data_IF_428596310201
#
_entry.id   IF_428596310201
#
_cell.length_a   1.000
_cell.length_b   1.000
_cell.length_c   1.000
_cell.angle_alpha   90.00
_cell.angle_beta   90.00
_cell.angle_gamma   90.00
#
_symmetry.space_group_name_H-M   'P 1'
#
loop_
_entity.id
_entity.type
_entity.pdbx_description
1 polymer ?
#
# COMPACT_ATOMS: atom_id res chain seq x y z
N UNK A 1 8.46 13.07 0.21
CA UNK A 1 7.41 13.14 0.21
C UNK A 1 6.53 13.79 0.18
N UNK A 2 5.86 14.94 -0.62
CA UNK A 2 4.75 16.28 -0.15
C UNK A 2 3.18 15.47 -0.35
N UNK A 3 2.67 15.93 0.85
CA UNK A 3 1.47 15.38 1.28
C UNK A 3 0.47 16.05 -0.32
N UNK A 4 -0.32 15.22 -0.74
CA UNK A 4 -0.99 15.80 -2.03
C UNK A 4 -0.88 15.27 -3.61
N UNK A 5 0.75 14.90 -3.40
CA UNK A 5 1.77 14.62 -4.65
C UNK A 5 0.92 13.12 -5.09
N UNK A 6 1.20 12.28 -5.86
CA UNK A 6 1.29 11.27 -6.88
C UNK A 6 2.20 10.81 -6.87
N UNK A 7 2.58 9.63 -6.88
CA UNK A 7 3.78 8.36 -7.32
C UNK A 7 2.87 7.61 -8.26
N UNK A 8 3.91 7.29 -9.30
CA UNK A 8 3.24 6.61 -10.24
C UNK A 8 4.07 5.08 -10.14
N UNK A 9 3.44 3.87 -10.90
CA UNK A 9 3.59 2.75 -11.11
C UNK A 9 4.59 2.23 -9.93
N UNK A 10 3.66 2.22 -8.87
CA UNK A 10 4.13 1.53 -6.90
C UNK A 10 3.72 0.27 -7.17
N UNK A 11 4.96 -0.73 -7.11
CA UNK A 11 4.72 -1.79 -6.85
C UNK A 11 4.86 -2.35 -4.98
N UNK A 12 3.45 -3.10 -4.55
CA UNK A 12 3.98 -3.82 -3.27
C UNK A 12 3.53 -4.86 -3.22
N UNK A 13 3.83 -5.36 -1.38
CA UNK A 13 2.94 -6.52 -1.37
C UNK A 13 2.02 -6.48 -0.21
N UNK A 14 1.60 -7.75 -0.03
CA UNK A 14 0.75 -8.07 1.58
C UNK A 14 1.72 -8.79 2.42
N UNK A 15 1.66 -7.58 3.73
CA UNK A 15 2.46 -8.12 4.87
C UNK A 15 1.78 -8.17 5.82
N UNK A 16 1.89 -9.02 7.03
CA UNK A 16 1.50 -8.95 8.40
C UNK A 16 2.12 -8.07 9.34
N UNK A 17 1.28 -7.03 9.84
CA UNK A 17 1.98 -5.95 10.33
C UNK A 17 1.59 -6.23 11.64
N UNK A 18 3.31 -6.60 12.14
CA UNK A 18 3.55 -7.22 13.81
C UNK A 18 2.28 -6.40 14.92
N UNK A 19 2.30 -4.77 14.52
CA UNK A 19 1.82 -4.35 15.69
C UNK A 19 0.15 -4.35 16.03
N UNK A 20 -0.38 -4.30 14.58
CA UNK A 20 -2.27 -4.78 14.84
C UNK A 20 -2.80 -5.73 14.33
N UNK A 21 -1.45 -6.84 14.03
CA UNK A 21 -2.20 -8.69 13.84
C UNK A 21 -2.34 -8.86 12.55
N UNK A 22 -3.03 -7.24 11.46
CA UNK A 22 -3.67 -7.04 10.64
C UNK A 22 -3.02 -7.27 9.26
N UNK A 23 -3.34 -8.03 8.00
CA UNK A 23 -2.98 -7.70 6.83
C UNK A 23 -2.98 -6.70 6.25
N UNK A 24 -1.82 -6.08 5.89
CA UNK A 24 -1.82 -4.84 4.98
C UNK A 24 -0.98 -4.47 3.77
N UNK A 25 -0.96 -3.75 2.98
CA UNK A 25 0.04 -3.68 1.90
C UNK A 25 1.10 -2.32 2.10
N UNK A 26 1.98 -2.89 1.88
CA UNK A 26 3.49 -1.72 2.05
C UNK A 26 3.94 -1.72 0.67
N UNK A 27 4.94 -0.48 0.17
CA UNK A 27 5.98 -0.36 -0.84
C UNK A 27 6.47 -1.43 -1.02
N UNK A 28 6.94 -1.82 -2.35
CA UNK A 28 8.42 -2.94 -2.13
C UNK A 28 9.51 -1.96 -2.32
N UNK A 29 11.00 -2.56 -1.69
CA UNK A 29 12.11 -1.44 -1.61
C UNK A 29 12.29 -1.26 -3.42
N UNK A 30 13.72 -0.05 -3.19
CA UNK A 30 14.17 0.48 -4.32
C UNK A 30 13.04 1.36 -5.33
N UNK A 31 12.17 1.87 -4.61
CA UNK A 31 11.04 2.43 -5.44
C UNK A 31 10.85 4.31 -5.28
N UNK A 32 11.66 4.90 -4.31
CA UNK A 32 12.16 6.24 -4.20
C UNK A 32 10.81 6.39 -3.18
N UNK A 33 9.79 4.90 -2.22
CA UNK A 33 9.16 5.67 -1.12
C UNK A 33 9.62 4.06 -0.39
N UNK A 34 9.11 5.00 0.93
CA UNK A 34 9.68 3.91 2.48
C UNK A 34 8.62 2.79 2.44
N UNK A 35 9.53 1.88 2.98
CA UNK A 35 8.42 0.65 2.75
C UNK A 35 7.82 0.11 4.13
N UNK A 36 8.20 1.28 5.54
CA UNK A 36 7.14 1.84 6.30
C UNK A 36 5.61 1.97 5.99
N UNK A 37 5.34 2.34 4.82
CA UNK A 37 4.02 3.15 4.53
C UNK A 37 2.70 2.08 4.54
N UNK A 38 2.00 2.61 4.68
CA UNK A 38 0.33 1.89 4.17
C UNK A 38 -0.11 2.55 3.20
N UNK A 39 -0.20 1.46 1.97
CA UNK A 39 -1.24 1.82 1.03
C UNK A 39 -2.12 1.19 1.47
N UNK A 40 -3.49 2.17 1.44
CA UNK A 40 -5.02 1.71 1.46
C UNK A 40 -5.57 1.63 -0.02
N UNK A 41 -6.08 0.46 0.32
CA UNK A 41 -6.78 -0.24 -1.27
C UNK A 41 -8.15 -1.21 -0.44
N UNK A 42 -8.74 -1.29 -1.53
CA UNK A 42 -9.75 -2.68 -1.52
C UNK A 42 -9.12 -3.37 -0.25
N UNK A 43 -10.08 -3.81 0.32
CA UNK A 43 -9.98 -4.80 1.45
C UNK A 43 -9.91 -6.45 0.90
N UNK A 44 -10.19 -6.80 -0.69
CA UNK A 44 -9.99 -7.94 -1.43
C UNK A 44 -8.98 -8.32 -1.31
N UNK A 45 -8.23 -7.51 -1.62
CA UNK A 45 -5.86 -7.44 -1.93
C UNK A 45 -5.64 -8.14 -0.59
N UNK A 46 -6.48 -7.73 0.77
CA UNK A 46 -5.56 -8.06 1.78
C UNK A 46 -6.49 -9.52 2.50
N UNK A 47 -7.25 -9.89 1.39
CA UNK A 47 -7.89 -11.29 2.11
C UNK A 47 -6.80 -11.96 1.52
N UNK A 48 -6.70 -13.44 2.75
CA UNK A 48 -5.32 -14.71 2.49
C UNK A 48 -5.92 -15.74 2.19
N UNK A 49 -7.62 -15.89 1.82
CA UNK A 49 -8.27 -16.35 1.64
C UNK A 49 -7.78 -17.03 -0.43
N UNK A 50 -8.13 -15.88 -0.73
CA UNK A 50 -7.90 -15.34 -2.18
C UNK A 50 -6.67 -14.78 -2.53
N UNK A 51 -5.66 -14.17 -1.87
CA UNK A 51 -4.56 -14.01 -2.20
C UNK A 51 -3.30 -13.94 -1.12
N UNK A 52 -2.57 -15.03 -1.30
CA UNK A 52 -1.73 -15.53 -0.43
C UNK A 52 -0.89 -14.45 0.27
N UNK A 53 -0.13 -14.44 1.85
CA UNK A 53 0.37 -13.59 2.52
C UNK A 53 2.09 -13.18 1.66
N UNK A 54 2.25 -11.98 1.20
CA UNK A 54 3.20 -11.81 0.18
C UNK A 54 2.88 -11.89 -1.08
N UNK A 55 1.81 -11.34 -1.58
CA UNK A 55 1.39 -11.36 -2.84
C UNK A 55 1.60 -10.05 -3.22
N UNK A 56 2.38 -9.77 -4.44
CA UNK A 56 3.06 -8.67 -4.79
C UNK A 56 1.70 -8.37 -6.08
N UNK A 57 1.58 -6.82 -6.25
CA UNK A 57 0.58 -6.25 -6.63
C UNK A 57 1.77 -5.22 -7.39
N UNK A 58 0.90 -4.32 -8.56
CA UNK A 58 1.20 -2.83 -8.78
C UNK A 58 0.07 -2.32 -8.53
N UNK A 59 0.03 -0.55 -8.46
CA UNK A 59 -1.17 -0.10 -9.03
C UNK A 59 -0.29 1.08 -9.31
N UNK A 60 -1.30 2.20 -10.32
CA UNK A 60 -1.35 2.54 -11.13
C UNK A 60 -0.86 4.39 -10.80
N UNK A 61 -1.12 4.40 -9.42
CA UNK A 61 -0.46 5.29 -8.69
C UNK A 61 -1.15 5.68 -7.13
N UNK A 62 -0.59 6.69 -6.46
CA UNK A 62 -0.43 6.08 -5.19
C UNK A 62 -1.12 8.02 -4.70
N UNK A 63 -1.19 8.20 -3.77
CA UNK A 63 -1.75 9.69 -3.19
C UNK A 63 -0.88 9.73 -2.11
N UNK A 64 0.25 10.70 -1.76
CA UNK A 64 0.52 11.09 -0.54
C UNK A 64 -0.41 11.57 0.21
N UNK A 65 -0.82 11.08 1.47
CA UNK A 65 -1.73 10.94 2.46
C UNK A 65 -1.46 11.36 4.12
N UNK A 66 -2.18 12.17 4.43
CA UNK A 66 -1.98 12.58 6.16
C UNK A 66 -3.40 11.95 6.76
N UNK A 67 -2.58 11.58 7.85
CA UNK A 67 -4.10 11.48 9.04
C UNK A 67 -3.95 12.50 9.93
N UNK A 68 -5.23 12.98 10.51
CA UNK A 68 -5.09 14.10 11.44
C UNK A 68 -4.29 14.28 12.26
N UNK A 69 -3.65 12.62 13.13
CA UNK A 69 -2.59 12.66 14.07
C UNK A 69 -0.92 12.74 13.29
N UNK A 70 -1.46 13.00 12.15
CA UNK A 70 0.13 13.28 11.12
C UNK A 70 0.85 12.34 10.49
N UNK A 71 0.26 11.02 10.93
CA UNK A 71 0.92 9.98 10.15
C UNK A 71 0.50 10.44 8.72
N UNK A 72 2.07 9.93 7.95
CA UNK A 72 1.79 9.51 6.39
C UNK A 72 1.11 8.36 6.13
N UNK A 73 0.15 8.21 4.93
CA UNK A 73 0.14 7.05 4.45
C UNK A 73 -0.28 6.90 2.85
N UNK A 74 -0.39 5.88 1.91
CA UNK A 74 -0.27 6.10 0.43
C UNK A 74 -1.74 5.64 0.43
N UNK A 75 -2.58 6.47 -0.58
CA UNK A 75 -4.11 5.68 -1.06
C UNK A 75 -4.01 5.13 -2.62
N UNK A 76 -3.89 4.25 -2.80
CA UNK A 76 -4.38 3.55 -4.02
C UNK A 76 -4.97 4.48 -4.90
N UNK A 77 -4.88 4.21 -6.38
CA UNK A 77 -6.03 5.17 -7.14
C UNK A 77 -7.25 4.06 -7.01
N UNK A 78 -8.89 4.33 -7.03
CA UNK A 78 -9.85 4.12 -7.04
C UNK A 78 -9.86 2.41 -6.08
N UNK A 79 -8.78 2.61 -5.30
CA UNK A 79 -8.11 1.49 -4.45
C UNK A 79 -8.03 0.26 -5.07
N UNK A 80 -7.39 0.42 -6.17
CA UNK A 80 -7.23 -0.78 -7.54
C UNK A 80 -5.88 -0.93 -6.91
N UNK A 81 -5.44 -2.51 -7.34
CA UNK A 81 -4.10 -3.38 -7.70
C UNK A 81 -4.29 -4.19 -8.58
N UNK A 82 -3.53 -4.55 -9.25
CA UNK A 82 -3.14 -5.51 -10.18
C UNK A 82 -2.49 -6.24 -9.71
N UNK A 83 -2.41 -7.56 -9.85
CA UNK A 83 -1.48 -9.36 -9.11
C UNK A 83 -0.58 -9.10 -10.47
N UNK A 84 0.65 -9.27 -9.64
CA UNK A 84 1.69 -9.46 -10.68
C UNK A 84 3.01 -10.73 -10.04
#
# INVERSE_FOLDING_TARGET
MIVGDYIENIECESFLDPETGRVRIRPLPNQDVPTNLVIECSRTFRDTAKYPLGTKFKTENVKVCQKDVGRIYLRAQDQMLYKI
#
